data_IF_259840113348
#
_entry.id   IF_259840113348
#
_cell.length_a   1.000
_cell.length_b   1.000
_cell.length_c   1.000
_cell.angle_alpha   90.00
_cell.angle_beta   90.00
_cell.angle_gamma   90.00
#
_symmetry.space_group_name_H-M   'P 1'
#
loop_
_entity.id
_entity.type
_entity.pdbx_description
1 polymer ?
#
# COMPACT_ATOMS: atom_id res chain seq x y z
N UNK A 1 -9.42 -17.05 -14.28
CA UNK A 1 -8.51 -15.88 -14.35
C UNK A 1 -7.26 -15.67 -14.02
N UNK A 2 -6.27 -15.95 -14.88
CA UNK A 2 -4.87 -15.24 -14.52
C UNK A 2 -4.27 -14.05 -14.88
N UNK A 3 -5.07 -13.22 -13.85
CA UNK A 3 -4.29 -12.09 -13.62
C UNK A 3 -2.69 -12.05 -13.17
N UNK A 4 -1.59 -11.71 -13.84
CA UNK A 4 -0.31 -12.06 -12.85
C UNK A 4 0.36 -11.29 -11.78
N UNK A 5 0.73 -11.79 -11.35
CA UNK A 5 1.47 -11.07 -9.62
C UNK A 5 1.21 -9.62 -9.94
N UNK A 6 0.49 -8.57 -9.15
CA UNK A 6 0.79 -7.08 -9.22
C UNK A 6 2.18 -7.04 -8.10
N UNK A 7 2.92 -6.42 -8.91
CA UNK A 7 4.15 -5.98 -8.06
C UNK A 7 4.32 -4.10 -7.77
N UNK A 8 4.21 -3.57 -6.55
CA UNK A 8 4.39 -2.36 -6.63
C UNK A 8 5.70 -1.75 -5.61
N UNK A 9 6.66 -1.04 -6.19
CA UNK A 9 7.45 -0.55 -5.61
C UNK A 9 7.91 0.76 -5.31
N UNK A 10 7.98 1.65 -4.44
CA UNK A 10 7.93 3.51 -4.12
C UNK A 10 9.52 2.73 -3.95
N UNK A 11 10.35 3.81 -4.86
CA UNK A 11 11.31 4.37 -4.36
C UNK A 11 11.99 5.92 -4.05
N UNK A 12 12.62 6.08 -3.10
CA UNK A 12 13.01 7.05 -2.77
C UNK A 12 14.70 7.45 -2.99
N UNK A 13 15.28 8.87 -3.14
CA UNK A 13 16.42 8.85 -3.41
C UNK A 13 17.19 9.04 -1.54
N UNK A 14 18.11 8.23 -1.56
CA UNK A 14 18.71 8.69 -0.03
C UNK A 14 19.68 9.69 -0.12
N UNK A 15 19.09 10.54 0.58
CA UNK A 15 20.02 11.57 1.26
C UNK A 15 21.51 11.60 1.42
N UNK A 16 21.94 12.06 0.51
CA UNK A 16 23.43 12.06 0.93
C UNK A 16 24.28 12.85 1.81
N UNK A 17 25.22 12.01 2.37
CA UNK A 17 25.28 12.16 4.34
C UNK A 17 25.73 13.48 4.49
N UNK A 18 26.02 14.47 3.38
CA UNK A 18 26.26 15.76 3.97
C UNK A 18 25.62 17.04 4.51
N UNK A 19 24.37 16.15 3.97
CA UNK A 19 23.15 17.25 5.27
C UNK A 19 22.23 16.84 6.05
N UNK A 20 22.90 15.42 6.58
CA UNK A 20 22.68 14.88 8.00
C UNK A 20 23.01 15.96 8.75
N UNK A 21 22.18 16.33 9.55
CA UNK A 21 22.14 16.86 10.99
C UNK A 21 22.05 15.27 11.69
N UNK A 22 23.38 14.98 12.73
CA UNK A 22 23.79 13.86 13.46
C UNK A 22 22.43 13.45 14.15
N UNK A 23 21.19 12.50 13.99
CA UNK A 23 20.03 12.13 14.51
C UNK A 23 19.11 12.36 13.81
N UNK A 24 18.80 12.67 12.58
CA UNK A 24 17.70 12.96 11.63
C UNK A 24 17.58 12.41 10.84
N UNK A 25 17.67 11.19 10.63
CA UNK A 25 16.95 9.96 9.36
C UNK A 25 15.81 9.40 9.75
N UNK A 26 15.41 10.31 8.68
CA UNK A 26 13.38 9.57 8.86
C UNK A 26 13.37 7.73 8.43
N UNK A 27 12.17 7.44 9.32
CA UNK A 27 11.59 6.27 8.84
C UNK A 27 11.25 5.94 7.56
N UNK A 28 11.63 4.92 7.19
CA UNK A 28 11.30 4.58 5.41
C UNK A 28 9.99 4.88 5.27
N UNK A 29 9.12 4.94 6.12
CA UNK A 29 7.70 4.43 5.83
C UNK A 29 7.15 6.02 6.12
N UNK A 30 7.77 7.15 6.44
CA UNK A 30 7.90 8.81 6.51
C UNK A 30 8.22 9.66 5.54
N UNK A 31 8.89 8.76 4.80
CA UNK A 31 9.33 9.56 3.71
C UNK A 31 8.37 10.19 2.68
N UNK A 32 8.57 11.66 2.31
CA UNK A 32 7.12 12.49 1.49
C UNK A 32 6.96 11.91 0.30
N UNK A 33 7.75 11.50 -0.56
CA UNK A 33 7.72 11.42 -1.98
C UNK A 33 8.40 9.87 -2.40
N UNK A 34 7.71 9.36 -3.58
CA UNK A 34 7.93 8.10 -3.44
C UNK A 34 8.27 8.08 -5.22
N UNK A 35 8.81 7.71 -5.89
CA UNK A 35 8.69 7.10 -7.22
C UNK A 35 7.83 5.59 -7.27
N UNK A 36 7.06 5.55 -8.54
CA UNK A 36 6.02 4.39 -8.07
C UNK A 36 6.63 4.05 -9.33
N UNK A 37 6.89 2.62 -9.42
CA UNK A 37 6.85 1.31 -10.17
C UNK A 37 5.59 0.22 -9.93
N UNK A 38 5.25 0.20 -11.23
CA UNK A 38 4.41 -1.03 -10.76
C UNK A 38 4.39 -2.16 -12.24
N UNK A 39 5.06 -3.33 -11.69
CA UNK A 39 5.37 -4.43 -12.75
C UNK A 39 6.98 -3.99 -13.63
N UNK A 40 7.51 -3.01 -13.26
CA UNK A 40 8.85 -2.79 -13.53
C UNK A 40 8.83 -1.72 -14.65
N UNK A 41 7.54 -1.21 -14.64
CA UNK A 41 7.09 0.04 -15.40
C UNK A 41 7.10 1.20 -14.30
N UNK A 42 7.54 2.39 -14.40
CA UNK A 42 7.83 3.78 -13.68
C UNK A 42 6.13 4.50 -13.96
N UNK A 43 4.90 4.38 -12.68
CA UNK A 43 4.07 5.02 -12.80
C UNK A 43 3.71 6.45 -12.50
N UNK A 44 4.52 6.92 -11.82
CA UNK A 44 4.04 8.25 -11.32
C UNK A 44 4.96 8.47 -9.96
N UNK A 45 4.26 9.24 -9.11
CA UNK A 45 4.86 9.42 -7.80
C UNK A 45 3.73 9.33 -7.10
N UNK A 46 3.92 8.84 -5.53
CA UNK A 46 3.15 8.58 -4.25
C UNK A 46 3.70 9.41 -3.22
N UNK A 47 2.42 10.03 -2.55
CA UNK A 47 2.74 10.40 -1.22
C UNK A 47 1.85 9.63 -0.31
N UNK A 48 2.31 10.09 0.93
CA UNK A 48 1.75 9.34 2.08
C UNK A 48 0.47 10.14 2.52
N UNK A 49 -1.00 9.33 2.38
CA UNK A 49 -2.18 10.07 2.66
C UNK A 49 -2.55 10.01 4.22
N UNK A 50 -2.57 11.14 4.74
CA UNK A 50 -4.26 10.55 6.42
C UNK A 50 -5.07 10.58 6.16
N UNK A 51 -5.82 8.97 6.91
CA UNK A 51 -7.01 8.86 6.44
C UNK A 51 -8.17 9.96 7.12
N UNK A 52 -8.70 10.44 6.21
CA UNK A 52 -10.42 11.28 6.59
C UNK A 52 -11.18 10.21 6.52
N UNK A 53 -12.27 11.06 7.18
CA UNK A 53 -13.93 10.33 7.89
C UNK A 53 -14.52 9.19 6.69
N UNK A 54 -13.93 9.47 5.74
CA UNK A 54 -14.65 8.38 4.19
C UNK A 54 -14.00 7.23 4.39
N UNK A 55 -12.55 7.50 4.36
CA UNK A 55 -11.80 6.13 4.45
C UNK A 55 -11.74 5.39 6.17
N UNK A 56 -11.52 6.07 7.16
CA UNK A 56 -12.03 5.35 8.47
C UNK A 56 -13.64 4.97 8.59
N UNK A 57 -14.77 5.76 7.41
CA UNK A 57 -15.80 4.45 7.66
C UNK A 57 -15.61 3.25 6.79
N UNK A 58 -14.55 3.37 5.56
CA UNK A 58 -14.65 1.77 5.39
C UNK A 58 -13.83 1.29 5.85
N UNK A 59 -12.77 1.25 6.64
CA UNK A 59 -11.99 1.28 7.77
C UNK A 59 -12.45 0.10 8.65
N UNK A 60 -13.47 0.77 9.08
CA UNK A 60 -14.85 0.28 10.04
C UNK A 60 -15.46 -0.65 9.73
N UNK A 61 -16.02 -0.46 8.37
CA UNK A 61 -16.57 -1.14 8.42
C UNK A 61 -15.78 -2.60 7.58
N UNK A 62 -14.96 -3.19 7.28
CA UNK A 62 -14.15 -3.84 6.98
C UNK A 62 -13.32 -4.60 8.23
N UNK A 63 -13.70 -4.19 9.53
CA UNK A 63 -12.74 -4.11 10.58
C UNK A 63 -13.33 -5.46 10.82
N UNK A 64 -14.68 -5.81 10.93
CA UNK A 64 -15.09 -7.23 11.23
C UNK A 64 -14.79 -8.63 10.57
N UNK A 65 -14.05 -8.21 9.10
CA UNK A 65 -13.97 -9.05 8.08
C UNK A 65 -12.22 -9.90 8.10
N UNK A 66 -12.01 -11.18 8.17
CA UNK A 66 -10.68 -11.18 8.81
C UNK A 66 -10.22 -11.20 6.90
N UNK A 67 -10.70 -11.71 6.20
CA UNK A 67 -9.94 -11.84 4.58
C UNK A 67 -10.85 -12.27 3.85
N UNK A 68 -11.24 -11.91 2.85
CA UNK A 68 -11.61 -12.22 1.19
C UNK A 68 -11.87 -10.93 0.65
N UNK A 69 -12.81 -10.87 -0.28
CA UNK A 69 -13.53 -9.79 -1.34
C UNK A 69 -14.88 -9.44 -1.05
N UNK A 70 -15.47 -8.52 -0.99
CA UNK A 70 -17.10 -8.02 -1.08
C UNK A 70 -16.98 -6.70 -1.61
N UNK A 71 -17.96 -6.27 -1.16
CA UNK A 71 -19.07 -5.08 -1.67
C UNK A 71 -19.66 -3.98 -0.32
N UNK A 72 -18.82 -2.74 -0.66
CA UNK A 72 -19.16 -2.25 0.81
C UNK A 72 -20.69 -0.76 0.00
N UNK A 73 -21.88 -1.50 0.98
CA UNK A 73 -22.97 -0.18 -0.04
C UNK A 73 -22.48 1.36 -0.25
N UNK A 74 -23.01 1.81 -1.16
CA UNK A 74 -22.96 3.17 -1.37
C UNK A 74 -23.77 3.78 -0.52
N UNK A 75 -22.97 4.68 0.14
CA UNK A 75 -23.97 5.72 1.14
C UNK A 75 -24.69 6.76 0.22
N UNK A 76 -25.76 7.34 0.40
CA UNK A 76 -26.62 7.99 0.12
C UNK A 76 -26.41 9.46 0.51
N UNK A 77 -25.16 9.90 -0.18
CA UNK A 77 -25.16 11.12 -0.18
C UNK A 77 -25.66 11.48 -1.77
N UNK A 78 -26.70 13.32 -0.96
CA UNK A 78 -27.25 13.73 -2.05
C UNK A 78 -26.15 14.36 -2.83
N UNK A 79 -25.76 13.52 -4.26
CA UNK A 79 -25.37 14.26 -5.65
C UNK A 79 -25.20 12.50 -6.34
N UNK A 80 -25.52 11.66 -7.01
CA UNK A 80 -25.65 11.14 -8.52
C UNK A 80 -24.08 9.95 -8.42
N UNK A 81 -23.41 9.56 -7.25
CA UNK A 81 -22.72 8.83 -7.70
C UNK A 81 -23.00 7.44 -6.43
N UNK A 82 -23.72 6.77 -6.44
CA UNK A 82 -24.00 5.10 -6.27
C UNK A 82 -22.69 4.04 -6.53
N UNK A 83 -21.54 4.84 -6.19
CA UNK A 83 -20.44 3.93 -6.29
C UNK A 83 -20.08 2.76 -5.25
N UNK A 84 -21.08 1.07 -5.34
CA UNK A 84 -20.45 0.42 -4.50
C UNK A 84 -19.01 0.07 -4.43
N UNK A 85 -18.44 0.26 -3.31
CA UNK A 85 -16.95 0.64 -2.99
C UNK A 85 -16.49 -1.57 -3.11
N UNK A 86 -15.96 -2.14 -4.16
CA UNK A 86 -15.28 -3.16 -3.49
C UNK A 86 -13.88 -3.14 -2.99
N UNK A 87 -13.92 -4.12 -2.32
CA UNK A 87 -13.02 -4.14 -0.96
C UNK A 87 -12.06 -5.49 -1.07
N UNK A 88 -10.64 -5.55 -1.00
CA UNK A 88 -10.30 -7.02 -0.73
C UNK A 88 -9.59 -7.07 0.93
N UNK A 89 -9.48 -7.89 1.60
CA UNK A 89 -9.22 -7.84 2.87
C UNK A 89 -8.19 -9.26 3.14
N UNK A 90 -7.07 -9.19 3.07
CA UNK A 90 -6.37 -9.90 3.12
C UNK A 90 -4.92 -10.14 4.60
N UNK A 91 -4.04 -11.20 4.67
CA UNK A 91 -3.28 -10.85 5.33
C UNK A 91 -2.18 -10.49 5.11
N UNK A 92 -1.31 -9.50 5.02
CA UNK A 92 0.40 -9.47 4.81
C UNK A 92 1.18 -9.51 5.66
N UNK A 93 2.22 -10.38 5.22
CA UNK A 93 3.14 -10.53 5.61
C UNK A 93 4.48 -9.41 5.50
N UNK A 94 4.91 -8.62 6.54
CA UNK A 94 6.15 -7.29 6.47
C UNK A 94 7.05 -8.52 6.34
N UNK A 95 7.97 -8.00 5.63
CA UNK A 95 9.61 -8.03 5.98
C UNK A 95 10.28 -6.97 5.33
N UNK A 96 11.28 -6.78 6.95
CA UNK A 96 12.31 -5.25 7.01
C UNK A 96 13.59 -6.13 6.79
N UNK A 97 13.81 -5.72 5.54
CA UNK A 97 15.50 -5.98 4.77
C UNK A 97 16.63 -5.34 6.03
N UNK A 98 16.33 -3.83 5.83
CA UNK A 98 17.38 -2.95 5.82
C UNK A 98 16.33 -1.66 6.66
N UNK A 99 17.16 -0.70 7.01
CA UNK A 99 16.55 0.43 7.41
C UNK A 99 16.08 0.98 5.64
N UNK A 100 16.84 0.93 4.84
CA UNK A 100 16.08 1.24 3.77
C UNK A 100 15.22 0.21 2.96
N UNK A 101 14.96 -0.85 3.35
CA UNK A 101 14.06 -1.92 2.46
C UNK A 101 13.00 -2.11 3.39
N UNK A 102 12.07 -2.13 3.08
CA UNK A 102 10.59 -2.99 3.68
C UNK A 102 9.90 -3.52 2.27
N UNK A 103 9.36 -4.80 2.65
CA UNK A 103 8.28 -5.88 1.91
C UNK A 103 7.07 -5.85 2.40
N UNK A 104 5.87 -5.91 1.41
CA UNK A 104 4.32 -6.30 2.13
C UNK A 104 4.01 -7.40 1.00
N UNK A 105 3.74 -8.19 1.59
CA UNK A 105 3.08 -9.41 0.77
C UNK A 105 2.47 -9.76 1.21
N UNK A 106 0.93 -9.85 0.48
CA UNK A 106 -0.52 -9.77 0.67
C UNK A 106 -0.52 -11.63 0.56
N UNK A 107 -0.99 -12.53 1.39
CA UNK A 107 -1.25 -13.55 1.32
C UNK A 107 -2.72 -13.94 1.04
N UNK A 108 -2.97 -14.52 -0.18
CA UNK A 108 -3.65 -15.77 -0.07
C UNK A 108 -4.00 -16.80 0.27
N UNK A 109 -4.72 -17.86 1.09
CA UNK A 109 -4.90 -18.71 1.38
C UNK A 109 -5.09 -19.47 0.28
N UNK A 110 -5.83 -19.74 -0.46
CA UNK A 110 -5.67 -20.50 -1.59
C UNK A 110 -4.87 -20.25 -2.73
N UNK A 111 -4.13 -19.20 -2.54
CA UNK A 111 -2.64 -19.43 -3.68
C UNK A 111 -1.49 -20.18 -3.09
N UNK A 112 -1.00 -21.30 -3.65
CA UNK A 112 -0.19 -22.26 -3.40
C UNK A 112 1.37 -21.18 -2.96
N UNK A 113 1.15 -20.34 -2.03
CA UNK A 113 1.93 -19.46 -1.48
C UNK A 113 2.94 -18.48 -1.94
N UNK A 114 2.08 -18.51 -3.05
CA UNK A 114 2.72 -16.96 -3.93
C UNK A 114 2.16 -16.03 -3.65
N UNK A 115 2.13 -14.81 -3.44
CA UNK A 115 1.72 -13.05 -2.87
C UNK A 115 1.02 -12.78 -4.48
N UNK A 116 -0.31 -12.29 -4.13
CA UNK A 116 -1.24 -11.61 -5.89
C UNK A 116 -0.55 -10.28 -5.30
N UNK A 117 -0.23 -9.62 -4.48
CA UNK A 117 0.11 -8.47 -4.78
C UNK A 117 1.32 -8.23 -3.74
N UNK A 118 2.46 -7.60 -4.19
CA UNK A 118 3.97 -7.44 -3.26
C UNK A 118 3.97 -5.82 -3.35
N UNK A 119 4.33 -5.37 -2.33
CA UNK A 119 4.93 -3.95 -2.60
C UNK A 119 6.30 -4.32 -1.46
N UNK A 120 7.04 -3.12 -2.34
CA UNK A 120 8.70 -3.04 -1.85
C UNK A 120 8.55 -0.98 -1.62
N UNK A 121 8.93 -1.02 -0.47
CA UNK A 121 9.50 0.16 -0.42
C UNK A 121 10.87 0.14 -0.05
N UNK A 122 11.80 1.33 -0.68
CA UNK A 122 13.33 1.44 -1.06
C UNK A 122 14.00 2.53 -1.25
N UNK A 123 14.94 2.66 -0.66
CA UNK A 123 15.63 3.75 -0.45
C UNK A 123 16.91 3.92 -1.35
N UNK A 124 16.93 4.08 -2.49
CA UNK A 124 18.10 3.68 -3.53
C UNK A 124 18.65 4.80 -3.59
#
# INVERSE_FOLDING_TARGET
MASGQVRIALECDKEEEKTKKVGTSRKLLEEPVWRTYCNGKKCGFAVKRECGEKEWRVLKAVEPISMGAGVLPAEKTVAGEDEETMYMRAKFERVMGSRDSEAFYMMNPDSNGAPELSVYLLRV
#
